data_IF_861350706297
#
_entry.id   IF_861350706297
#
_cell.length_a   1.000
_cell.length_b   1.000
_cell.length_c   1.000
_cell.angle_alpha   90.00
_cell.angle_beta   90.00
_cell.angle_gamma   90.00
#
_symmetry.space_group_name_H-M   'P 1'
#
loop_
_entity.id
_entity.type
_entity.pdbx_description
1 polymer ?
#
# COMPACT_ATOMS: atom_id res chain seq x y z
N UNK A 1 -0.66 -0.50 -1.03
CA UNK A 1 0.55 0.20 -1.53
C UNK A 1 0.24 1.20 -1.08
N UNK A 2 0.31 2.18 0.41
CA UNK A 2 0.48 3.61 0.14
C UNK A 2 1.45 3.95 -0.61
N UNK A 3 0.74 5.09 -1.35
CA UNK A 3 0.82 6.09 -2.41
C UNK A 3 0.94 7.65 -2.66
N UNK A 4 2.15 8.04 -2.50
CA UNK A 4 2.32 9.68 -2.69
C UNK A 4 2.54 10.06 -1.35
N UNK A 5 3.16 11.37 -0.87
CA UNK A 5 3.66 12.01 -0.13
C UNK A 5 2.51 12.67 0.73
N UNK A 6 1.26 11.64 1.05
CA UNK A 6 0.56 12.24 2.33
C UNK A 6 0.75 11.99 3.29
N UNK A 7 0.74 12.99 4.42
CA UNK A 7 1.30 12.59 5.62
C UNK A 7 0.43 11.59 6.63
N UNK A 8 -0.76 10.85 6.38
CA UNK A 8 -1.64 9.37 6.88
C UNK A 8 -0.88 8.79 6.02
N UNK A 9 -0.48 8.45 5.13
CA UNK A 9 0.53 7.35 4.61
C UNK A 9 1.60 7.10 4.56
N UNK A 10 2.61 8.54 4.65
CA UNK A 10 4.00 8.69 4.45
C UNK A 10 4.59 7.62 5.50
N UNK A 11 5.99 7.18 4.78
CA UNK A 11 6.71 6.01 5.59
C UNK A 11 6.14 4.80 6.13
N UNK A 12 5.28 4.34 5.80
CA UNK A 12 4.44 3.43 6.46
C UNK A 12 4.72 2.69 5.46
N UNK A 13 4.95 1.02 5.79
CA UNK A 13 4.75 -0.33 4.88
C UNK A 13 3.82 -0.40 4.57
N UNK A 14 3.71 -1.57 3.97
CA UNK A 14 2.92 -2.43 3.53
C UNK A 14 1.01 -2.24 4.16
N UNK A 15 0.09 -2.22 4.03
CA UNK A 15 -1.20 -1.89 4.58
C UNK A 15 -1.46 -3.45 4.23
N UNK A 16 -2.25 -4.30 4.89
CA UNK A 16 -2.71 -5.94 4.73
C UNK A 16 -4.32 -5.65 4.39
N UNK A 17 -4.85 -5.60 3.14
CA UNK A 17 -6.12 -5.94 2.85
C UNK A 17 -7.01 -7.37 2.42
N UNK A 18 -7.65 -7.49 2.55
CA UNK A 18 -8.11 -9.09 2.35
C UNK A 18 -9.00 -9.66 0.91
N UNK A 19 -10.12 -8.44 0.64
CA UNK A 19 -11.14 -8.43 0.14
C UNK A 19 -11.28 -7.05 -0.42
N UNK A 20 -9.92 -6.25 -0.95
CA UNK A 20 -10.15 -4.75 -1.71
C UNK A 20 -10.91 -4.77 -2.53
N UNK A 21 -12.02 -4.02 -3.10
CA UNK A 21 -12.34 -3.12 -4.19
C UNK A 21 -11.71 -2.46 -5.07
N UNK A 22 -11.51 -2.44 -6.20
CA UNK A 22 -11.18 -1.30 -6.63
C UNK A 22 -12.44 0.12 -6.81
N UNK A 23 -12.04 1.04 -6.62
CA UNK A 23 -12.22 2.42 -6.28
C UNK A 23 -12.18 3.36 -7.34
N UNK A 24 -13.05 3.13 -8.18
CA UNK A 24 -13.14 4.47 -9.19
C UNK A 24 -13.58 5.91 -8.85
N UNK A 25 -13.46 6.65 -9.29
CA UNK A 25 -13.50 8.53 -8.84
C UNK A 25 -14.13 8.63 -9.69
N UNK A 26 -15.79 9.48 -9.72
CA UNK A 26 -16.51 10.14 -10.35
C UNK A 26 -16.29 11.81 -10.35
N UNK A 27 -16.34 12.97 -11.84
CA UNK A 27 -16.21 14.07 -11.25
C UNK A 27 -16.90 14.51 -10.34
N UNK A 28 -16.39 15.56 -9.74
CA UNK A 28 -17.13 16.61 -8.73
C UNK A 28 -16.10 17.92 -8.31
N UNK A 29 -16.51 18.84 -8.83
CA UNK A 29 -15.67 20.21 -8.87
C UNK A 29 -15.08 20.45 -7.61
N UNK A 30 -16.16 20.61 -6.69
CA UNK A 30 -16.33 21.00 -5.46
C UNK A 30 -15.60 20.07 -4.18
N UNK A 31 -14.96 18.74 -4.96
CA UNK A 31 -14.23 17.77 -3.81
C UNK A 31 -13.15 17.28 -4.63
N UNK A 32 -11.81 17.48 -3.98
CA UNK A 32 -10.67 16.92 -4.27
C UNK A 32 -10.66 15.99 -3.90
N UNK A 33 -10.20 14.74 -4.53
CA UNK A 33 -9.72 13.53 -4.54
C UNK A 33 -8.31 12.49 -4.67
N UNK A 34 -8.09 12.40 -4.15
CA UNK A 34 -6.53 11.97 -3.84
C UNK A 34 -6.74 10.72 -3.75
N UNK A 35 -6.10 9.79 -4.37
CA UNK A 35 -5.64 8.48 -4.34
C UNK A 35 -4.33 8.60 -2.91
N UNK A 36 -4.93 7.55 -1.87
CA UNK A 36 -4.29 7.21 -0.84
C UNK A 36 -3.94 5.80 -0.50
N UNK A 37 -4.46 4.86 -1.23
CA UNK A 37 -4.11 3.70 -1.20
C UNK A 37 -4.21 2.85 -2.69
N UNK A 38 -2.81 1.88 -3.11
CA UNK A 38 -3.13 1.36 -4.24
C UNK A 38 -2.42 0.09 -4.28
N UNK A 39 -2.75 -0.74 -4.95
CA UNK A 39 -2.24 -2.17 -5.22
C UNK A 39 -0.69 -1.70 -5.90
N UNK A 40 0.10 -3.02 -5.42
CA UNK A 40 1.60 -3.18 -6.65
C UNK A 40 1.02 -2.90 -8.13
N UNK A 41 2.18 -2.25 -8.88
CA UNK A 41 1.82 -2.57 -10.26
C UNK A 41 1.37 -3.55 -11.15
N UNK A 42 2.06 -5.07 -10.15
CA UNK A 42 1.54 -6.43 -10.97
C UNK A 42 0.48 -6.57 -9.90
N UNK A 43 -1.08 -5.90 -10.82
CA UNK A 43 -2.07 -6.25 -9.63
C UNK A 43 -3.01 -6.77 -11.54
N UNK A 44 -4.05 -7.53 -10.83
CA UNK A 44 -5.20 -8.37 -11.31
C UNK A 44 -6.48 -8.16 -10.47
N UNK A 45 -7.74 -7.29 -11.37
CA UNK A 45 -8.93 -7.75 -10.86
C UNK A 45 -9.91 -8.57 -11.55
N UNK A 46 -10.63 -9.42 -10.51
CA UNK A 46 -11.56 -10.95 -11.22
C UNK A 46 -12.78 -10.56 -11.05
N UNK A 47 -13.62 -10.35 -11.81
CA UNK A 47 -15.17 -10.14 -11.83
C UNK A 47 -15.62 -11.61 -10.75
N UNK A 48 -16.82 -10.80 -10.18
CA UNK A 48 -17.63 -12.09 -9.49
C UNK A 48 -18.64 -12.75 -10.40
N UNK A 49 -18.75 -13.89 -10.38
CA UNK A 49 -18.40 -15.01 -9.62
C UNK A 49 -17.18 -15.53 -9.29
N UNK A 50 -15.95 -15.48 -8.65
CA UNK A 50 -14.91 -16.02 -9.32
C UNK A 50 -14.66 -17.31 -8.21
N UNK A 51 -14.55 -18.41 -9.05
CA UNK A 51 -14.45 -19.84 -8.73
C UNK A 51 -13.19 -19.86 -7.59
N UNK A 52 -12.88 -19.58 -6.19
CA UNK A 52 -11.36 -20.24 -6.15
C UNK A 52 -11.45 -21.69 -5.83
N UNK A 53 -10.37 -22.28 -6.51
CA UNK A 53 -9.85 -23.64 -6.60
C UNK A 53 -8.56 -23.55 -5.76
N UNK A 54 -8.16 -24.23 -4.62
CA UNK A 54 -7.13 -24.35 -4.33
C UNK A 54 -5.77 -24.67 -5.35
N UNK A 55 -6.18 -25.48 -6.04
CA UNK A 55 -5.04 -25.88 -7.39
C UNK A 55 -4.65 -24.95 -7.87
N UNK A 56 -5.47 -23.69 -8.19
CA UNK A 56 -5.16 -22.33 -8.84
C UNK A 56 -3.73 -21.70 -7.86
N UNK A 57 -3.78 -22.14 -6.58
CA UNK A 57 -2.89 -21.28 -5.87
C UNK A 57 -1.34 -22.06 -5.91
N UNK A 58 -1.58 -23.39 -6.59
CA UNK A 58 -0.29 -24.00 -7.25
C UNK A 58 0.61 -23.33 -8.27
N UNK A 59 -0.61 -22.82 -9.30
CA UNK A 59 -0.44 -22.49 -10.77
C UNK A 59 0.46 -21.26 -10.45
N UNK A 60 1.68 -20.99 -9.98
CA UNK A 60 2.50 -19.75 -9.94
C UNK A 60 2.40 -18.77 -10.18
N UNK A 61 1.95 -18.13 -9.97
CA UNK A 61 1.28 -16.27 -10.27
C UNK A 61 2.11 -15.88 -11.62
N UNK A 62 1.60 -16.88 -12.86
CA UNK A 62 2.07 -16.24 -14.16
C UNK A 62 1.78 -15.31 -14.26
N UNK A 63 3.45 -14.03 -14.17
CA UNK A 63 3.25 -12.44 -14.31
C UNK A 63 2.47 -12.00 -15.52
N UNK A 64 2.34 -12.53 -16.51
CA UNK A 64 1.38 -12.06 -17.91
C UNK A 64 -0.19 -12.02 -16.74
N UNK A 65 -0.72 -12.31 -16.25
CA UNK A 65 -2.10 -12.21 -15.65
C UNK A 65 -2.23 -11.31 -14.82
N UNK A 66 -0.59 -10.45 -14.33
CA UNK A 66 -0.79 -9.74 -13.61
C UNK A 66 -0.34 -8.22 -14.09
N UNK A 67 -1.29 -7.90 -15.21
CA UNK A 67 -0.72 -6.97 -16.16
C UNK A 67 -1.81 -5.90 -15.96
N UNK A 68 -2.06 -5.06 -14.87
CA UNK A 68 -3.36 -4.38 -15.36
C UNK A 68 -3.13 -3.24 -14.58
N UNK A 69 -1.87 -3.25 -13.38
CA UNK A 69 -0.87 -1.85 -13.38
C UNK A 69 -1.44 -1.39 -11.79
N UNK A 70 -1.47 -0.55 -11.26
CA UNK A 70 -2.14 0.34 -9.93
C UNK A 70 -3.60 0.20 -10.15
N UNK A 71 -4.32 -0.30 -9.14
CA UNK A 71 -6.20 -0.36 -8.82
C UNK A 71 -5.83 0.52 -7.69
N UNK A 72 -6.47 1.58 -7.39
CA UNK A 72 -7.05 2.41 -6.35
C UNK A 72 -7.53 1.61 -5.64
N UNK A 73 -7.40 1.67 -4.25
CA UNK A 73 -8.47 0.86 -2.99
C UNK A 73 -8.58 1.46 -1.99
N UNK A 74 -8.46 2.78 -1.62
CA UNK A 74 -8.60 4.05 -0.60
C UNK A 74 -7.92 5.30 -1.82
N UNK A 75 -9.02 6.32 -0.97
CA UNK A 75 -9.47 7.40 -1.29
C UNK A 75 -9.59 8.78 -0.13
N UNK A 76 -9.22 9.64 -0.32
CA UNK A 76 -9.40 10.95 0.55
C UNK A 76 -9.78 11.62 -0.56
N UNK A 77 -10.91 12.41 0.30
CA UNK A 77 -11.80 12.97 -0.04
C UNK A 77 -11.57 14.33 0.57
N UNK A 78 -11.61 15.82 -0.01
CA UNK A 78 -11.58 16.85 0.78
C UNK A 78 -12.53 17.88 -0.02
N UNK A 79 -13.12 18.96 0.77
CA UNK A 79 -13.87 19.35 0.37
C UNK A 79 -15.57 19.69 0.78
N UNK A 80 -16.91 20.32 0.22
CA UNK A 80 -18.10 21.05 0.67
C UNK A 80 -18.87 19.29 -0.04
N UNK A 81 -19.62 18.61 1.36
CA UNK A 81 -20.48 17.48 0.41
C UNK A 81 -21.96 18.03 0.49
N UNK A 82 -22.81 17.52 -0.11
CA UNK A 82 -23.93 17.52 -0.19
C UNK A 82 -24.94 16.70 0.87
N UNK A 83 -26.01 17.52 1.33
CA UNK A 83 -26.42 16.45 2.17
C UNK A 83 -27.37 15.33 1.63
N UNK A 84 -27.42 14.11 2.59
CA UNK A 84 -28.50 13.31 2.82
C UNK A 84 -29.56 13.97 2.11
N UNK A 85 -29.81 14.47 3.17
CA UNK A 85 -31.27 15.44 3.41
C UNK A 85 -31.97 16.29 2.54
N UNK A 86 -31.26 17.01 1.63
CA UNK A 86 -31.14 17.51 0.86
C UNK A 86 -32.50 17.36 0.04
N UNK A 87 -33.23 17.80 -0.54
CA UNK A 87 -34.81 17.83 -0.94
C UNK A 87 -35.57 16.29 -0.48
N UNK A 88 -35.05 15.84 1.15
CA UNK A 88 -35.72 14.82 1.47
C UNK A 88 -36.41 15.46 2.81
N UNK A 89 -36.31 16.64 3.15
CA UNK A 89 -36.99 16.90 4.27
C UNK A 89 -38.74 18.02 3.81
N UNK A 90 -39.75 18.07 4.33
CA UNK A 90 -40.68 18.47 3.59
C UNK A 90 -41.05 19.80 4.41
N UNK A 91 -41.47 20.85 4.06
CA UNK A 91 -41.20 21.90 4.23
C UNK A 91 -41.88 22.18 6.11
N UNK A 92 -42.90 21.80 5.66
CA UNK A 92 -43.68 21.44 7.10
C UNK A 92 -43.07 20.41 8.50
N UNK A 93 -42.19 19.64 8.37
CA UNK A 93 -41.22 18.98 9.44
C UNK A 93 -40.19 20.37 9.63
N UNK A 94 -39.85 20.92 8.81
CA UNK A 94 -38.82 22.51 8.76
C UNK A 94 -39.43 23.29 9.76
N UNK A 95 -40.48 23.46 9.79
CA UNK A 95 -41.33 24.82 10.29
C UNK A 95 -41.25 24.26 11.81
N UNK A 96 -41.64 23.19 12.41
CA UNK A 96 -41.77 22.78 13.60
C UNK A 96 -40.56 22.78 14.41
N UNK A 97 -39.31 23.36 14.01
CA UNK A 97 -38.06 23.34 14.61
C UNK A 97 -37.55 22.48 15.57
N UNK A 98 -38.40 21.18 14.95
CA UNK A 98 -38.21 19.97 16.21
C UNK A 98 -36.48 19.03 15.66
N UNK A 99 -36.33 19.51 14.42
CA UNK A 99 -35.36 18.59 13.84
C UNK A 99 -34.15 19.68 13.70
N UNK A 100 -34.01 20.73 14.17
CA UNK A 100 -32.92 21.75 13.85
C UNK A 100 -32.84 22.53 12.51
N UNK A 101 -31.90 22.89 11.82
CA UNK A 101 -31.48 23.77 10.78
C UNK A 101 -31.04 22.99 9.89
N UNK A 102 -31.92 22.78 8.38
CA UNK A 102 -31.73 21.94 7.51
C UNK A 102 -30.27 22.40 6.61
N UNK A 103 -28.93 21.95 6.96
CA UNK A 103 -27.80 22.19 5.86
C UNK A 103 -27.54 21.12 4.69
N UNK A 104 -28.14 21.71 4.08
CA UNK A 104 -28.01 21.47 2.36
C UNK A 104 -26.43 20.72 1.90
N UNK A 105 -25.30 21.77 2.46
CA UNK A 105 -23.94 21.19 2.43
C UNK A 105 -23.45 21.63 3.25
N UNK A 106 -22.41 20.50 3.46
CA UNK A 106 -21.44 20.70 4.78
C UNK A 106 -20.50 22.00 4.44
N UNK A 107 -20.16 22.43 5.80
CA UNK A 107 -19.01 22.99 5.59
C UNK A 107 -17.27 22.40 4.89
N UNK A 108 -16.74 22.65 4.48
CA UNK A 108 -15.23 22.05 3.88
C UNK A 108 -14.69 20.73 4.90
N UNK A 109 -15.17 19.42 4.51
CA UNK A 109 -15.00 18.35 5.87
C UNK A 109 -13.99 17.54 4.39
N UNK A 110 -13.68 16.54 5.41
CA UNK A 110 -12.42 15.40 5.03
C UNK A 110 -13.70 14.08 5.10
N UNK A 111 -12.83 13.36 4.35
CA UNK A 111 -13.80 11.62 4.82
C UNK A 111 -12.49 10.95 3.54
N UNK A 112 -12.19 9.75 4.65
CA UNK A 112 -11.33 8.75 3.97
C UNK A 112 -12.43 7.50 3.35
N UNK A 113 -12.62 7.06 2.47
CA UNK A 113 -13.06 5.62 1.92
C UNK A 113 -12.05 4.97 1.41
N UNK A 114 -12.50 3.92 1.98
CA UNK A 114 -11.71 2.12 1.63
C UNK A 114 -12.64 0.90 1.29
N UNK A 115 -11.68 0.08 0.06
CA UNK A 115 -12.51 -0.81 -0.34
C UNK A 115 -12.74 -1.66 0.70
N UNK A 116 -12.70 -2.06 2.17
CA UNK A 116 -12.37 -3.65 2.82
C UNK A 116 -12.35 -2.73 4.22
N UNK A 117 -13.51 -4.12 4.74
CA UNK A 117 -14.11 -3.46 5.76
C UNK A 117 -13.05 -4.76 6.79
N UNK A 118 -12.50 -5.56 5.89
CA UNK A 118 -11.60 -6.44 7.32
C UNK A 118 -10.28 -5.77 7.80
N UNK A 119 -9.96 -4.61 6.97
CA UNK A 119 -8.68 -3.33 7.72
C UNK A 119 -8.37 -3.19 8.69
N UNK A 120 -9.70 -3.25 9.52
CA UNK A 120 -9.58 -2.86 11.12
C UNK A 120 -9.91 -4.03 12.27
N UNK A 121 -9.71 -5.17 11.46
CA UNK A 121 -10.22 -6.32 12.29
C UNK A 121 -8.42 -7.30 12.77
N UNK A 122 -8.60 -7.26 14.32
CA UNK A 122 -7.74 -8.16 14.77
C UNK A 122 -7.55 -9.57 14.44
N UNK A 123 -6.75 -10.43 14.47
CA UNK A 123 -6.95 -11.90 14.19
C UNK A 123 -6.92 -12.18 15.39
N UNK A 124 -7.79 -13.33 15.83
CA UNK A 124 -7.93 -14.03 17.11
C UNK A 124 -7.31 -15.79 17.01
N UNK A 125 -6.86 -16.02 17.84
CA UNK A 125 -6.26 -17.34 17.88
C UNK A 125 -6.88 -17.94 18.55
N UNK A 126 -7.93 -19.27 18.50
CA UNK A 126 -8.83 -20.43 19.70
C UNK A 126 -7.46 -21.10 20.53
N UNK A 127 -6.36 -20.92 19.88
CA UNK A 127 -5.92 -22.34 20.18
C UNK A 127 -4.81 -21.69 21.39
N UNK A 128 -4.75 -20.18 21.53
CA UNK A 128 -3.39 -19.84 22.44
C UNK A 128 -4.46 -18.52 23.27
N UNK A 129 -6.18 -18.65 22.71
CA UNK A 129 -6.46 -17.52 23.61
C UNK A 129 -6.37 -16.11 23.30
N UNK A 130 -5.57 -15.45 22.61
CA UNK A 130 -4.91 -14.48 21.98
C UNK A 130 -5.32 -13.62 20.81
N UNK A 131 -5.45 -12.36 21.23
CA UNK A 131 -6.02 -11.52 19.92
C UNK A 131 -4.80 -11.40 19.70
N UNK A 132 -4.30 -10.37 18.44
CA UNK A 132 -3.14 -10.16 17.76
C UNK A 132 -3.12 -9.08 17.55
N UNK A 133 -1.84 -7.98 17.67
CA UNK A 133 -2.21 -6.58 17.66
C UNK A 133 -2.87 -6.14 15.87
N UNK A 134 -3.55 -5.54 15.72
CA UNK A 134 -3.46 -5.00 13.95
C UNK A 134 -2.79 -4.79 13.22
N UNK A 135 -3.20 -5.70 12.41
CA UNK A 135 -2.25 -5.47 11.28
C UNK A 135 -1.11 -7.27 11.25
N UNK A 136 -1.23 -7.64 12.14
CA UNK A 136 -0.20 -8.71 12.72
C UNK A 136 -1.17 -10.32 12.15
N UNK A 137 -0.22 -10.94 10.96
CA UNK A 137 -0.87 -11.89 10.52
C UNK A 137 -0.17 -13.38 11.14
N UNK A 138 -1.11 -13.83 11.42
CA UNK A 138 -0.64 -15.12 12.65
C UNK A 138 0.13 -16.04 11.83
N UNK A 139 -0.05 -16.10 10.28
CA UNK A 139 -0.01 -17.26 9.33
C UNK A 139 1.75 -17.07 8.99
N UNK A 140 1.86 -15.69 8.32
CA UNK A 140 3.20 -15.21 7.82
C UNK A 140 4.20 -14.75 8.85
N UNK A 141 3.24 -14.50 10.47
CA UNK A 141 4.41 -13.22 11.51
C UNK A 141 4.73 -12.50 10.95
N UNK A 142 4.08 -11.72 9.57
CA UNK A 142 4.68 -10.50 9.37
C UNK A 142 3.63 -9.30 9.70
N UNK A 143 4.14 -8.37 10.60
CA UNK A 143 3.21 -7.37 11.00
C UNK A 143 3.12 -5.80 9.37
N UNK A 144 1.85 -6.01 9.43
CA UNK A 144 1.51 -4.88 8.48
C UNK A 144 0.92 -3.33 9.01
N UNK A 145 0.97 -2.33 8.48
CA UNK A 145 1.03 -0.77 8.92
C UNK A 145 -0.36 -0.78 9.22
N UNK A 146 -1.25 -1.58 9.21
CA UNK A 146 -3.01 -1.29 9.52
C UNK A 146 -3.18 -0.79 10.53
N UNK A 147 -2.52 -0.95 11.90
CA UNK A 147 -2.88 -0.21 12.87
C UNK A 147 -2.29 1.57 12.96
N UNK A 148 -0.99 1.29 12.77
CA UNK A 148 -0.67 3.15 12.20
C UNK A 148 -1.40 3.85 10.99
N UNK A 149 -1.60 3.12 10.44
CA UNK A 149 -2.48 3.58 9.54
C UNK A 149 -3.96 4.33 9.66
N UNK A 150 -4.88 3.40 10.29
CA UNK A 150 -6.05 3.74 11.26
C UNK A 150 -5.84 5.18 11.88
N UNK A 151 -4.89 5.26 13.32
CA UNK A 151 -3.94 6.01 13.70
C UNK A 151 -3.74 7.42 12.94
N UNK A 152 -3.06 7.42 12.31
CA UNK A 152 -3.14 8.49 11.07
C UNK A 152 -3.89 8.99 10.52
N UNK A 153 -5.24 7.82 9.83
CA UNK A 153 -6.68 8.73 9.72
C UNK A 153 -7.06 9.22 10.54
N UNK A 154 -7.20 8.88 11.69
CA UNK A 154 -8.25 9.63 12.85
C UNK A 154 -7.38 10.83 12.85
N UNK A 155 -6.37 10.96 13.44
CA UNK A 155 -5.01 12.13 13.49
C UNK A 155 -5.55 13.08 12.43
N UNK A 156 -5.40 12.68 11.07
CA UNK A 156 -5.79 13.19 10.30
C UNK A 156 -6.81 13.74 9.92
N UNK A 157 -8.21 13.17 10.26
CA UNK A 157 -9.43 13.51 9.97
C UNK A 157 -10.12 14.70 11.34
N UNK A 158 -9.28 14.61 12.71
CA UNK A 158 -9.39 15.36 13.77
C UNK A 158 -8.73 16.61 13.64
N UNK A 159 -8.21 17.35 12.53
CA UNK A 159 -7.36 17.95 12.17
C UNK A 159 -6.15 18.21 13.14
N UNK A 160 -5.49 17.48 13.59
CA UNK A 160 -4.32 17.23 14.45
C UNK A 160 -3.04 17.33 13.02
N UNK A 161 -2.84 17.77 12.07
CA UNK A 161 -2.46 17.65 10.95
C UNK A 161 -0.77 17.67 11.15
N UNK A 162 -0.67 18.84 12.75
CA UNK A 162 0.70 19.55 12.74
C UNK A 162 1.53 18.85 13.35
N UNK A 163 0.94 17.64 14.04
CA UNK A 163 1.51 16.83 14.90
C UNK A 163 2.24 15.44 13.72
N UNK A 164 1.25 15.25 13.17
CA UNK A 164 1.86 14.22 11.93
C UNK A 164 2.50 14.65 11.40
N UNK A 165 3.12 15.37 10.90
CA UNK A 165 4.64 15.87 10.12
C UNK A 165 5.67 15.70 11.03
N UNK A 166 5.53 15.88 12.68
CA UNK A 166 6.46 15.73 13.38
C UNK A 166 7.45 14.46 13.22
N UNK A 167 6.11 13.13 13.02
CA UNK A 167 6.35 11.81 12.90
C UNK A 167 6.88 11.06 11.82
N UNK A 168 7.18 11.93 10.84
CA UNK A 168 7.60 11.49 9.88
C UNK A 168 9.11 11.54 9.78
N UNK A 169 9.99 11.18 10.41
CA UNK A 169 11.22 10.53 10.31
C UNK A 169 11.47 9.41 9.35
N UNK A 170 11.87 9.79 8.46
CA UNK A 170 11.91 8.54 7.16
C UNK A 170 13.03 7.40 7.36
N UNK A 171 12.48 6.27 7.24
CA UNK A 171 12.45 5.10 7.40
C UNK A 171 12.13 4.28 6.24
N UNK A 172 12.57 4.40 5.38
CA UNK A 172 12.12 4.15 3.86
C UNK A 172 13.03 2.43 3.73
N UNK A 173 12.05 1.75 4.37
CA UNK A 173 11.73 0.21 4.17
C UNK A 173 12.03 0.14 2.85
N UNK A 174 13.08 0.14 2.00
CA UNK A 174 13.19 0.14 0.49
C UNK A 174 13.05 -1.54 0.36
N UNK A 175 11.86 -1.87 -0.02
CA UNK A 175 10.99 -3.41 -0.19
C UNK A 175 12.04 -3.74 -1.43
N UNK A 176 12.70 -4.95 -0.91
CA UNK A 176 13.36 -5.43 -2.26
C UNK A 176 11.95 -6.05 -3.19
N UNK A 177 11.97 -5.49 -4.72
CA UNK A 177 11.16 -6.63 -5.19
C UNK A 177 11.50 -8.34 -5.71
N UNK A 178 11.40 -8.80 -5.16
CA UNK A 178 11.80 -10.51 -4.97
C UNK A 178 11.51 -10.62 -6.53
N UNK A 179 10.38 -10.03 -6.99
CA UNK A 179 9.91 -10.53 -8.04
C UNK A 179 11.19 -10.92 -9.51
N UNK A 180 11.49 -9.48 -9.43
CA UNK A 180 12.61 -8.80 -10.21
C UNK A 180 14.49 -9.46 -9.49
N UNK A 181 14.35 -9.78 -8.65
CA UNK A 181 15.26 -10.50 -7.62
C UNK A 181 15.61 -12.18 -8.23
N UNK A 182 14.08 -12.32 -8.29
CA UNK A 182 14.40 -14.15 -8.57
C UNK A 182 14.71 -14.22 -10.33
N UNK A 183 14.25 -13.17 -11.16
CA UNK A 183 14.23 -12.68 -12.79
C UNK A 183 15.70 -12.55 -13.17
N UNK A 184 16.35 -12.03 -12.60
CA UNK A 184 17.67 -11.75 -12.74
C UNK A 184 19.20 -12.18 -11.88
N UNK A 185 18.54 -13.53 -11.05
CA UNK A 185 19.05 -14.25 -10.17
C UNK A 185 20.46 -14.49 -10.56
N UNK A 186 20.25 -15.26 -12.05
CA UNK A 186 21.48 -15.88 -12.48
C UNK A 186 22.20 -14.94 -13.27
N UNK A 187 21.95 -13.90 -13.22
CA UNK A 187 22.67 -12.93 -13.80
C UNK A 187 23.56 -12.20 -12.50
N UNK A 188 22.61 -11.95 -11.57
CA UNK A 188 23.73 -11.60 -10.25
C UNK A 188 24.92 -12.60 -9.71
N UNK A 189 23.83 -13.84 -9.84
CA UNK A 189 25.01 -14.84 -9.46
C UNK A 189 26.88 -14.92 -10.32
N UNK A 190 26.15 -14.93 -11.44
CA UNK A 190 27.39 -14.95 -12.34
C UNK A 190 28.44 -14.05 -12.24
N UNK A 191 27.72 -12.46 -12.09
CA UNK A 191 28.78 -11.61 -11.82
C UNK A 191 29.15 -11.64 -10.54
N UNK A 192 28.52 -11.74 -9.18
CA UNK A 192 29.31 -11.68 -7.98
C UNK A 192 30.35 -13.01 -8.09
N UNK A 193 30.10 -14.41 -9.02
CA UNK A 193 31.19 -15.41 -8.61
C UNK A 193 32.10 -15.34 -9.67
N UNK A 194 31.96 -14.90 -10.99
CA UNK A 194 32.59 -14.52 -11.66
C UNK A 194 33.99 -13.64 -12.05
N UNK A 195 33.18 -12.31 -11.64
CA UNK A 195 34.01 -10.89 -11.53
C UNK A 195 35.18 -11.06 -10.45
N UNK A 196 35.45 -11.77 -9.36
CA UNK A 196 36.16 -11.69 -8.42
C UNK A 196 37.36 -12.67 -9.44
N UNK A 197 36.96 -13.81 -9.89
CA UNK A 197 37.88 -14.42 -10.07
C UNK A 197 38.90 -14.36 -11.78
N UNK A 198 37.67 -13.53 -12.41
CA UNK A 198 38.43 -12.65 -13.33
C UNK A 198 39.42 -11.70 -12.86
N UNK A 199 39.21 -11.21 -11.75
CA UNK A 199 40.13 -10.06 -10.90
C UNK A 199 41.66 -10.70 -10.47
N UNK A 200 41.49 -11.73 -10.05
CA UNK A 200 42.75 -12.61 -9.61
C UNK A 200 43.42 -13.45 -11.05
N UNK A 201 42.82 -14.10 -11.55
CA UNK A 201 43.62 -13.97 -13.19
C UNK A 201 43.62 -12.82 -13.79
N UNK A 202 43.23 -12.05 -13.95
CA UNK A 202 43.90 -10.33 -14.58
C UNK A 202 45.14 -10.42 -13.90
N UNK A 203 45.19 -10.05 -12.33
CA UNK A 203 46.12 -9.66 -11.67
C UNK A 203 47.53 -10.73 -11.70
N UNK A 204 47.47 -12.17 -11.87
CA UNK A 204 48.09 -13.65 -12.17
C UNK A 204 48.71 -13.04 -13.48
N UNK A 205 48.36 -12.65 -14.26
CA UNK A 205 49.07 -12.68 -15.81
C UNK A 205 49.78 -11.51 -15.98
N UNK A 206 49.20 -10.02 -15.15
CA UNK A 206 49.79 -8.62 -15.22
C UNK A 206 51.38 -9.25 -14.01
N UNK A 207 51.16 -9.83 -13.20
CA UNK A 207 52.18 -10.13 -12.23
C UNK A 207 52.86 -11.15 -13.09
N UNK A 208 52.47 -12.00 -13.57
CA UNK A 208 53.69 -12.78 -14.07
C UNK A 208 54.49 -12.04 -15.38
N UNK A 209 53.92 -11.18 -16.39
CA UNK A 209 54.34 -10.45 -17.43
C UNK A 209 55.34 -9.57 -16.71
N UNK A 210 54.44 -8.97 -15.97
CA UNK A 210 56.03 -7.95 -14.66
C UNK A 210 57.27 -8.51 -14.36
N UNK A 211 57.17 -9.72 -14.11
CA UNK A 211 58.11 -10.71 -13.75
C UNK A 211 59.03 -11.05 -14.90
N UNK A 212 58.46 -11.43 -15.80
CA UNK A 212 58.97 -12.24 -17.23
C UNK A 212 60.38 -10.80 -17.59
N UNK A 213 59.62 -9.42 -17.61
CA UNK A 213 59.78 -8.51 -17.87
C UNK A 213 61.28 -7.96 -16.82
N UNK A 214 60.98 -8.57 -15.41
CA UNK A 214 62.24 -7.94 -14.54
C UNK A 214 63.11 -8.80 -14.46
N UNK A 215 63.01 -10.38 -14.35
CA UNK A 215 63.80 -11.29 -13.54
C UNK A 215 64.01 -12.95 -14.82
N UNK A 216 63.32 -11.79 -15.67
CA UNK A 216 64.43 -12.73 -17.10
C UNK A 216 65.59 -12.28 -17.72
N UNK A 217 66.30 -12.34 -17.15
CA UNK A 217 67.66 -13.00 -17.52
C UNK A 217 68.47 -13.84 -17.47
#
# INVERSE_FOLDING_TARGET
MPTNDHPMVNNMSAIWLRFANKIDTVGNPGIEKKPILQTSPYSRTMFHPVRINMQNIRDRMKRRLFNQGPQTVGVLLKGQFNSVFKNRVKPETLETGKYGDLKEKSDSTKMVVISDGDLIRNQYSQLNDQTYELGRDRFTKRTFSNKDFMLNAVDYLLDESGLIQLRAKDFSMRLLNESRAEAEKLYWQIMNMGAPVLIVIIFGILYNFVRKQRFAT
#
